data_IF_931326570708
#
_entry.id   IF_931326570708
#
_cell.length_a   1.000
_cell.length_b   1.000
_cell.length_c   1.000
_cell.angle_alpha   90.00
_cell.angle_beta   90.00
_cell.angle_gamma   90.00
#
_symmetry.space_group_name_H-M   'P 1'
#
loop_
_entity.id
_entity.type
_entity.pdbx_description
1 polymer ?
#
# COMPACT_ATOMS: atom_id res chain seq x y z
N UNK A 1 -66.04 35.02 22.54
CA UNK A 1 -65.35 34.61 21.51
C UNK A 1 -64.07 35.95 21.71
N UNK A 2 -63.26 35.72 22.19
CA UNK A 2 -61.79 36.86 22.02
C UNK A 2 -60.92 36.46 21.59
N UNK A 3 -60.84 36.88 20.76
CA UNK A 3 -59.28 37.04 19.39
C UNK A 3 -58.43 38.12 20.33
N UNK A 4 -57.22 37.16 20.72
CA UNK A 4 -55.99 37.34 21.36
C UNK A 4 -55.19 37.53 20.23
N UNK A 5 -54.46 38.30 19.61
CA UNK A 5 -53.57 38.08 18.90
C UNK A 5 -52.25 37.88 19.54
N UNK A 6 -51.29 36.92 19.64
CA UNK A 6 -50.16 36.99 19.93
C UNK A 6 -49.15 36.55 19.21
N UNK A 7 -48.49 37.44 18.72
CA UNK A 7 -46.95 37.25 18.08
C UNK A 7 -46.49 36.47 18.06
N UNK A 8 -45.80 35.38 16.69
CA UNK A 8 -44.59 34.27 16.94
C UNK A 8 -43.74 34.65 17.44
N UNK A 9 -42.94 34.34 18.52
CA UNK A 9 -41.77 34.23 19.08
C UNK A 9 -40.54 33.96 17.69
N UNK A 10 -39.76 35.07 17.86
CA UNK A 10 -38.54 34.92 17.22
C UNK A 10 -37.68 33.90 17.22
N UNK A 11 -37.83 33.01 16.51
CA UNK A 11 -36.66 31.60 16.65
C UNK A 11 -35.47 31.97 15.82
N UNK A 12 -34.76 32.70 16.54
CA UNK A 12 -32.89 32.50 16.57
C UNK A 12 -32.93 30.99 16.43
N UNK A 13 -33.29 30.46 15.22
CA UNK A 13 -32.17 29.80 14.49
C UNK A 13 -30.86 29.54 13.89
N UNK A 14 -30.12 29.46 15.00
CA UNK A 14 -28.96 28.96 14.96
C UNK A 14 -27.99 28.83 13.76
N UNK A 15 -27.86 29.56 12.92
CA UNK A 15 -26.53 29.31 11.47
C UNK A 15 -25.33 29.27 12.08
N UNK A 16 -25.10 28.27 12.97
CA UNK A 16 -23.49 27.92 13.67
C UNK A 16 -23.47 26.28 13.74
N UNK A 17 -22.46 25.57 12.89
CA UNK A 17 -22.61 24.04 12.95
C UNK A 17 -22.68 23.29 11.93
N UNK A 18 -22.41 23.49 10.92
CA UNK A 18 -22.41 22.34 9.74
C UNK A 18 -21.15 22.38 9.42
N UNK A 19 -20.27 22.68 9.97
CA UNK A 19 -18.90 22.79 9.21
C UNK A 19 -17.94 21.83 10.57
N UNK A 20 -18.34 21.78 11.77
CA UNK A 20 -17.67 20.83 12.15
C UNK A 20 -17.76 19.59 12.37
N UNK A 21 -18.41 18.53 11.80
CA UNK A 21 -18.63 17.15 11.54
C UNK A 21 -17.83 15.77 10.47
N UNK A 22 -17.08 16.59 9.91
CA UNK A 22 -15.46 15.83 9.03
C UNK A 22 -14.63 16.04 9.63
N UNK A 23 -14.28 16.36 10.73
CA UNK A 23 -12.88 16.35 11.09
C UNK A 23 -12.88 15.04 12.30
N UNK A 24 -13.51 14.04 12.47
CA UNK A 24 -13.16 13.31 13.04
C UNK A 24 -13.09 11.71 12.59
N UNK A 25 -12.47 11.48 11.50
CA UNK A 25 -12.17 10.37 11.10
C UNK A 25 -10.03 10.50 11.66
N UNK A 26 -10.00 10.66 12.05
CA UNK A 26 -8.29 10.41 12.71
C UNK A 26 -8.44 8.67 13.68
N UNK A 27 -7.67 7.57 13.17
CA UNK A 27 -7.27 6.53 13.69
C UNK A 27 -8.41 5.45 13.82
N UNK A 28 -8.50 4.77 12.02
CA UNK A 28 -9.07 3.40 12.19
C UNK A 28 -8.88 2.66 10.34
N UNK A 29 -8.10 1.77 10.97
CA UNK A 29 -7.65 1.42 9.78
C UNK A 29 -9.45 1.10 8.72
N UNK A 30 -8.72 1.76 7.83
CA UNK A 30 -9.91 2.29 6.17
C UNK A 30 -9.99 0.93 5.93
N UNK A 31 -10.59 0.47 6.06
CA UNK A 31 -11.11 -1.05 5.26
C UNK A 31 -11.92 -0.39 4.56
N UNK A 32 -11.70 0.62 3.16
CA UNK A 32 -12.32 1.31 1.81
C UNK A 32 -12.28 0.83 0.43
N UNK A 33 -11.55 -1.06 0.69
CA UNK A 33 -11.33 -1.85 -0.34
C UNK A 33 -12.18 -2.75 -0.64
N UNK A 34 -13.59 -2.22 -1.23
CA UNK A 34 -14.77 -3.01 -0.84
C UNK A 34 -14.91 -4.25 -1.91
N UNK A 35 -13.70 -3.76 -2.65
CA UNK A 35 -13.73 -4.66 -3.91
C UNK A 35 -12.47 -5.90 -4.00
N UNK A 36 -12.42 -6.34 -2.55
CA UNK A 36 -11.23 -6.90 -3.11
C UNK A 36 -12.18 -8.39 -1.45
N UNK A 37 -12.35 -9.66 -2.50
CA UNK A 37 -12.77 -10.27 -1.70
C UNK A 37 -11.56 -11.05 -0.91
N UNK A 38 -11.64 -10.68 0.60
CA UNK A 38 -10.78 -10.78 1.71
C UNK A 38 -11.37 -12.33 2.38
N UNK A 39 -10.36 -13.16 2.46
CA UNK A 39 -10.64 -15.12 2.98
C UNK A 39 -11.66 -14.96 3.84
N UNK A 40 -13.11 -15.28 3.67
CA UNK A 40 -14.21 -15.27 4.32
C UNK A 40 -14.87 -16.15 4.24
N UNK A 41 -15.31 -17.84 5.36
CA UNK A 41 -16.03 -18.66 5.22
C UNK A 41 -15.53 -19.37 3.87
N UNK A 42 -14.81 -19.00 2.66
CA UNK A 42 -14.19 -20.30 2.08
C UNK A 42 -13.40 -20.47 2.61
N UNK A 43 -13.46 -22.34 3.13
CA UNK A 43 -11.88 -22.97 3.74
C UNK A 43 -10.53 -22.67 3.37
N UNK A 44 -9.94 -21.84 4.13
CA UNK A 44 -8.86 -21.53 3.81
C UNK A 44 -8.16 -22.91 2.91
N UNK A 45 -7.68 -22.22 1.68
CA UNK A 45 -7.16 -23.75 1.26
C UNK A 45 -6.01 -23.97 1.96
N UNK A 46 -6.79 -25.55 2.40
CA UNK A 46 -5.29 -26.39 2.90
C UNK A 46 -3.40 -26.05 2.47
N UNK A 47 -3.21 -25.08 2.73
CA UNK A 47 -1.75 -25.64 2.72
C UNK A 47 -1.16 -26.72 2.84
N UNK A 48 -1.30 -27.36 1.27
CA UNK A 48 -1.01 -28.97 1.34
C UNK A 48 0.27 -28.93 2.07
N UNK A 49 0.52 -29.43 2.98
CA UNK A 49 2.05 -29.71 3.90
C UNK A 49 2.92 -30.35 3.01
N UNK A 50 3.15 -29.83 1.89
CA UNK A 50 4.11 -29.75 0.98
C UNK A 50 4.63 -28.14 0.40
N UNK A 51 4.39 -27.08 1.44
CA UNK A 51 4.99 -25.96 1.29
C UNK A 51 6.14 -26.10 0.57
N UNK A 52 6.18 -25.00 -0.76
CA UNK A 52 6.77 -24.83 -1.87
C UNK A 52 8.09 -23.71 -0.42
N UNK A 53 8.43 -24.32 0.31
CA UNK A 53 9.58 -23.13 0.91
C UNK A 53 10.85 -22.56 0.25
N UNK A 54 11.07 -23.07 -0.68
CA UNK A 54 12.39 -22.85 -1.48
C UNK A 54 11.88 -21.27 -2.19
N UNK A 55 12.82 -20.37 -2.01
CA UNK A 55 12.44 -18.69 -2.83
C UNK A 55 12.69 -19.32 -4.03
N UNK A 56 12.66 -18.32 -4.87
CA UNK A 56 13.02 -18.31 -6.27
C UNK A 56 14.59 -18.12 -6.63
N UNK A 57 15.25 -18.21 -7.74
CA UNK A 57 16.30 -18.33 -7.85
C UNK A 57 16.38 -16.71 -8.53
N UNK A 58 17.66 -16.10 -7.22
CA UNK A 58 17.56 -14.39 -7.78
C UNK A 58 18.25 -14.30 -9.28
N UNK A 59 17.42 -13.30 -10.14
CA UNK A 59 17.79 -13.14 -11.15
C UNK A 59 18.99 -12.66 -11.33
N UNK A 60 19.69 -12.37 -12.67
CA UNK A 60 20.87 -12.38 -12.70
C UNK A 60 20.68 -11.17 -13.70
N UNK A 61 21.36 -10.17 -13.67
CA UNK A 61 21.15 -8.55 -14.35
C UNK A 61 20.64 -9.02 -15.66
N UNK A 62 19.14 -7.89 -16.11
CA UNK A 62 18.19 -8.01 -16.93
C UNK A 62 17.29 -9.26 -17.61
N UNK A 63 17.71 -10.24 -16.07
CA UNK A 63 16.94 -11.13 -16.05
C UNK A 63 15.79 -11.09 -15.28
N UNK A 64 14.08 -11.77 -15.40
CA UNK A 64 13.48 -11.98 -15.23
C UNK A 64 12.76 -13.09 -14.69
N UNK A 65 12.37 -13.46 -13.55
CA UNK A 65 12.28 -14.07 -12.36
C UNK A 65 11.01 -14.20 -11.86
N UNK A 66 9.91 -15.09 -11.83
CA UNK A 66 8.86 -15.75 -10.89
C UNK A 66 8.94 -15.61 -9.95
N UNK A 67 8.09 -15.41 -8.70
CA UNK A 67 8.16 -15.71 -7.35
C UNK A 67 7.77 -17.43 -7.28
N UNK A 68 8.36 -18.10 -6.55
CA UNK A 68 8.08 -19.01 -5.91
C UNK A 68 7.40 -19.78 -5.02
N UNK A 69 7.46 -18.81 -4.27
CA UNK A 69 6.49 -19.12 -2.59
C UNK A 69 5.46 -19.40 -3.30
N UNK A 70 4.62 -19.85 -2.10
CA UNK A 70 3.21 -20.41 -2.16
C UNK A 70 2.63 -19.27 -2.31
N UNK A 71 1.07 -19.41 -3.25
CA UNK A 71 0.41 -18.20 -3.05
C UNK A 71 0.51 -17.38 -3.31
N UNK A 72 1.99 -17.01 -3.91
CA UNK A 72 3.03 -15.70 -4.38
C UNK A 72 2.87 -15.48 -5.80
N UNK A 73 2.47 -14.47 -6.27
CA UNK A 73 2.61 -14.00 -7.71
C UNK A 73 3.09 -12.62 -8.38
N UNK A 74 3.65 -12.86 -9.71
CA UNK A 74 4.71 -11.82 -9.73
C UNK A 74 5.73 -12.14 -9.88
N UNK A 75 6.70 -11.18 -10.48
CA UNK A 75 7.47 -11.05 -11.01
C UNK A 75 8.51 -10.28 -10.55
N UNK A 76 10.53 -10.31 -10.00
CA UNK A 76 11.22 -9.55 -9.87
C UNK A 76 12.08 -9.63 -11.51
N UNK A 77 12.82 -8.18 -11.42
CA UNK A 77 13.62 -8.21 -12.56
C UNK A 77 14.58 -7.49 -11.89
N UNK A 78 16.41 -7.86 -12.17
CA UNK A 78 17.24 -7.24 -11.73
C UNK A 78 18.05 -6.03 -13.11
N UNK A 79 17.82 -4.90 -12.99
CA UNK A 79 18.44 -3.93 -13.58
C UNK A 79 19.85 -3.57 -13.86
N UNK A 80 20.28 -3.49 -14.86
CA UNK A 80 21.45 -2.52 -15.05
C UNK A 80 22.24 -1.80 -13.68
N UNK A 81 21.84 -0.93 -13.47
CA UNK A 81 22.06 -0.87 -12.33
C UNK A 81 22.02 -0.98 -10.79
N UNK A 82 21.48 -2.59 -10.51
CA UNK A 82 21.50 -3.52 -9.63
C UNK A 82 20.36 -2.75 -8.70
N UNK A 83 18.86 -2.65 -9.36
CA UNK A 83 17.82 -2.47 -8.65
C UNK A 83 17.15 -3.22 -9.16
N UNK A 84 16.29 -4.09 -7.90
CA UNK A 84 15.55 -5.00 -8.31
C UNK A 84 13.86 -4.38 -8.22
N UNK A 85 13.17 -4.47 -9.41
CA UNK A 85 12.21 -4.17 -9.49
C UNK A 85 10.91 -4.98 -9.66
N UNK A 86 9.93 -4.64 -8.85
CA UNK A 86 8.98 -6.46 -8.60
C UNK A 86 7.90 -5.63 -9.12
N UNK A 87 7.26 -6.87 -9.81
CA UNK A 87 5.74 -6.27 -10.36
C UNK A 87 4.93 -7.27 -10.16
N UNK A 88 3.47 -6.82 -10.45
CA UNK A 88 2.12 -8.08 -9.45
C UNK A 88 2.26 -8.44 -8.64
N UNK A 89 3.14 -7.95 -7.29
CA UNK A 89 3.22 -8.83 -6.56
C UNK A 89 2.06 -9.15 -5.34
N UNK A 90 1.72 -10.22 -5.76
CA UNK A 90 0.10 -10.44 -5.10
C UNK A 90 0.25 -11.82 -3.70
N UNK A 91 -0.31 -11.94 -3.05
CA UNK A 91 -0.12 -13.17 -2.08
C UNK A 91 -1.96 -13.51 -1.74
N UNK A 92 -2.13 -14.43 -2.49
CA UNK A 92 -4.01 -14.83 -2.22
C UNK A 92 -4.19 -16.17 -3.10
N UNK A 93 -5.17 -16.22 -3.31
CA UNK A 93 -6.07 -17.34 -4.46
C UNK A 93 -6.08 -16.79 -5.25
N UNK A 94 -5.23 -16.86 -6.83
CA UNK A 94 -5.81 -16.46 -8.16
C UNK A 94 -6.42 -16.82 -8.83
N UNK A 95 -7.48 -16.65 -8.79
CA UNK A 95 -9.06 -17.55 -9.70
C UNK A 95 -8.79 -17.22 -11.24
N UNK A 96 -9.36 -17.96 -12.20
CA UNK A 96 -9.92 -17.66 -13.33
C UNK A 96 -11.32 -17.10 -13.83
N UNK A 97 -12.34 -17.08 -12.76
CA UNK A 97 -13.44 -16.63 -13.01
C UNK A 97 -13.83 -15.95 -11.65
N UNK A 98 -14.48 -14.50 -11.65
CA UNK A 98 -15.21 -13.77 -10.59
C UNK A 98 -14.85 -12.62 -10.56
N UNK A 99 -15.06 -11.58 -9.46
CA UNK A 99 -15.20 -10.01 -9.98
C UNK A 99 -14.47 -9.30 -7.92
N UNK A 100 -13.75 -9.57 -7.66
CA UNK A 100 -12.23 -9.52 -8.66
C UNK A 100 -11.56 -11.38 -9.11
N UNK A 101 -10.76 -11.44 -9.51
CA UNK A 101 -10.68 -13.00 -10.26
C UNK A 101 -9.55 -13.41 -9.33
N UNK A 102 -9.67 -13.09 -8.03
CA UNK A 102 -9.29 -13.31 -6.63
C UNK A 102 -9.39 -13.16 -5.47
N UNK A 103 -8.85 -13.87 -4.49
CA UNK A 103 -8.90 -13.65 -2.99
C UNK A 103 -7.61 -12.89 -2.31
N UNK A 104 -7.20 -12.27 -1.92
CA UNK A 104 -5.77 -11.58 -1.64
C UNK A 104 -6.13 -11.61 0.01
N UNK A 105 -4.82 -12.25 0.50
CA UNK A 105 -4.25 -12.86 2.06
C UNK A 105 -4.69 -11.09 2.59
N UNK A 106 -4.84 -11.45 3.76
CA UNK A 106 -4.99 -9.75 4.91
C UNK A 106 -3.49 -9.15 4.79
N UNK A 107 -2.37 -9.92 4.86
CA UNK A 107 -1.52 -9.49 5.21
C UNK A 107 -0.36 -10.10 3.96
N UNK A 108 0.78 -9.78 3.31
CA UNK A 108 1.92 -9.78 2.31
C UNK A 108 2.76 -9.97 3.20
N UNK A 109 3.86 -10.68 2.62
CA UNK A 109 5.28 -10.86 3.50
C UNK A 109 6.33 -11.14 2.08
N UNK A 110 7.24 -10.28 2.07
CA UNK A 110 8.22 -10.39 1.14
C UNK A 110 9.71 -10.29 1.92
N UNK A 111 11.22 -10.85 0.95
CA UNK A 111 12.07 -11.29 1.31
C UNK A 111 12.70 -10.10 0.82
N UNK A 112 13.63 -9.34 0.83
CA UNK A 112 14.73 -8.77 0.09
C UNK A 112 15.45 -9.26 -0.24
N UNK A 113 16.21 -10.42 0.58
CA UNK A 113 17.54 -11.34 0.39
C UNK A 113 17.11 -12.29 -0.51
N UNK A 114 15.73 -12.64 -0.57
CA UNK A 114 15.26 -13.88 -1.10
C UNK A 114 15.11 -13.62 -2.58
N UNK A 115 14.72 -12.31 -2.79
CA UNK A 115 13.65 -11.66 -3.89
C UNK A 115 12.08 -12.37 -4.29
N UNK A 116 11.72 -12.84 -3.15
CA UNK A 116 10.74 -13.21 -2.81
C UNK A 116 9.55 -13.44 -2.09
N UNK A 117 8.19 -14.17 -2.06
CA UNK A 117 7.45 -13.68 -0.82
C UNK A 117 8.18 -14.70 0.22
N UNK A 118 7.58 -13.95 1.58
CA UNK A 118 8.30 -14.87 3.19
C UNK A 118 8.15 -15.96 3.17
N UNK A 119 8.58 -16.82 2.73
CA UNK A 119 9.09 -18.21 2.29
C UNK A 119 9.90 -18.45 4.00
N UNK A 120 10.78 -18.15 3.85
CA UNK A 120 11.78 -18.51 4.74
C UNK A 120 12.50 -17.30 5.70
N UNK A 121 11.66 -16.37 5.98
CA UNK A 121 11.63 -14.83 6.11
C UNK A 121 11.00 -13.90 5.65
N UNK A 122 11.34 -12.88 6.27
CA UNK A 122 10.17 -11.49 5.41
C UNK A 122 10.95 -10.16 5.89
N UNK A 123 11.32 -9.41 5.40
CA UNK A 123 11.74 -7.90 5.79
C UNK A 123 11.00 -6.60 5.63
N UNK A 124 9.94 -7.14 4.55
CA UNK A 124 8.56 -6.72 4.27
C UNK A 124 7.34 -7.14 4.78
N UNK A 125 6.66 -5.96 5.46
CA UNK A 125 5.10 -6.65 5.21
C UNK A 125 4.15 -5.55 5.04
N UNK A 126 2.98 -5.92 4.36
CA UNK A 126 2.05 -5.01 3.43
C UNK A 126 0.97 -5.63 3.80
N UNK A 127 -0.18 -4.63 4.34
CA UNK A 127 -1.78 -5.07 4.46
C UNK A 127 -1.87 -4.64 2.83
N UNK A 128 -2.67 -6.38 2.99
CA UNK A 128 -3.47 -6.63 1.22
C UNK A 128 -4.77 -5.85 1.26
N UNK A 129 -5.57 -6.51 2.03
CA UNK A 129 -7.12 -6.16 1.31
C UNK A 129 -8.02 -5.24 2.05
N UNK A 130 -7.08 -4.27 3.03
CA UNK A 130 -8.41 -2.90 3.43
C UNK A 130 -7.45 -1.93 3.28
N UNK A 131 -5.78 -1.77 3.20
CA UNK A 131 -5.22 -0.69 3.17
C UNK A 131 -3.86 -0.87 2.53
N UNK A 132 -2.69 -0.22 1.96
CA UNK A 132 -1.43 -0.94 1.39
C UNK A 132 -0.78 -0.57 1.95
N UNK A 133 -0.61 -0.04 3.09
CA UNK A 133 0.17 -0.10 4.34
C UNK A 133 1.41 -0.95 4.28
N UNK A 134 2.41 -0.17 4.47
CA UNK A 134 4.27 -1.33 4.47
C UNK A 134 4.41 -0.96 5.89
N UNK A 135 4.53 -1.80 6.55
CA UNK A 135 5.73 -1.91 7.87
C UNK A 135 6.90 -3.63 7.80
N UNK A 136 7.55 -2.92 8.83
CA UNK A 136 8.68 -4.04 8.64
C UNK A 136 8.65 -4.60 10.36
N UNK A 137 9.79 -6.09 10.53
CA UNK A 137 9.54 -6.54 11.58
C UNK A 137 9.89 -5.92 12.65
N UNK A 138 9.44 -6.56 14.24
CA UNK A 138 10.26 -6.25 15.01
C UNK A 138 11.55 -6.63 15.25
N UNK A 139 12.38 -5.51 15.90
CA UNK A 139 13.83 -5.24 15.88
C UNK A 139 14.80 -4.43 14.41
N UNK A 140 13.77 -4.61 12.95
CA UNK A 140 13.92 -3.50 12.12
C UNK A 140 13.79 -2.50 12.08
N UNK A 141 14.13 -1.37 11.39
CA UNK A 141 13.71 0.07 11.39
C UNK A 141 13.12 0.28 10.67
N UNK A 142 12.53 1.08 9.92
CA UNK A 142 11.51 2.25 9.14
C UNK A 142 11.73 2.93 8.99
N UNK A 143 12.18 3.91 8.11
CA UNK A 143 12.09 5.19 7.89
C UNK A 143 11.49 5.83 6.55
N UNK A 144 11.39 7.00 6.17
CA UNK A 144 10.88 7.29 4.75
C UNK A 144 11.73 8.57 4.10
N UNK A 145 12.01 9.04 3.14
CA UNK A 145 13.05 10.10 3.24
C UNK A 145 12.35 10.77 1.78
N UNK A 146 12.59 12.05 1.26
CA UNK A 146 12.67 12.49 0.20
C UNK A 146 13.52 12.88 -0.63
N UNK A 147 14.67 12.34 -0.50
CA UNK A 147 16.16 12.29 -1.23
C UNK A 147 15.42 10.96 -2.70
N UNK A 148 15.90 11.79 -3.86
CA UNK A 148 15.45 11.11 -5.08
C UNK A 148 16.04 9.63 -4.56
N UNK A 149 15.41 8.47 -5.32
CA UNK A 149 15.66 7.14 -4.60
C UNK A 149 17.40 6.59 -5.53
N UNK A 150 17.39 6.96 -6.58
CA UNK A 150 18.99 7.35 -7.11
C UNK A 150 19.98 7.79 -6.37
N UNK A 151 19.86 8.61 -5.62
CA UNK A 151 20.35 9.45 -4.56
C UNK A 151 20.74 8.94 -3.42
N UNK A 152 19.96 7.93 -2.80
CA UNK A 152 19.97 6.74 -1.47
C UNK A 152 21.49 6.51 -1.61
N UNK A 153 22.22 6.58 -0.61
CA UNK A 153 22.89 5.70 0.10
C UNK A 153 22.90 4.93 1.21
N UNK A 154 23.80 4.55 1.91
CA UNK A 154 24.01 3.64 3.43
C UNK A 154 23.96 4.95 4.40
N UNK A 155 24.26 6.17 4.10
CA UNK A 155 24.51 7.57 5.14
C UNK A 155 23.62 8.13 5.31
N UNK A 156 22.29 8.16 4.51
CA UNK A 156 20.73 8.58 3.62
C UNK A 156 20.31 8.33 5.18
N UNK A 157 19.83 8.97 5.73
CA UNK A 157 18.56 8.74 7.05
C UNK A 157 17.71 9.36 6.29
N UNK A 158 16.58 9.13 7.36
CA UNK A 158 15.15 9.52 6.76
C UNK A 158 14.41 9.34 8.52
N UNK A 159 13.28 9.77 7.88
CA UNK A 159 12.13 10.12 9.39
C UNK A 159 11.48 9.05 9.84
N UNK A 160 12.02 8.19 10.95
CA UNK A 160 11.35 7.04 11.26
C UNK A 160 10.08 6.81 11.43
N UNK A 161 9.16 5.72 11.25
CA UNK A 161 7.90 5.23 11.18
C UNK A 161 7.43 4.17 11.48
N UNK A 162 6.44 3.40 12.53
CA UNK A 162 6.13 2.19 12.44
C UNK A 162 5.54 1.63 11.24
N UNK A 163 4.76 2.56 10.50
CA UNK A 163 3.68 1.90 9.15
C UNK A 163 4.03 3.30 8.69
N UNK A 164 4.26 2.81 7.41
CA UNK A 164 3.85 4.19 5.95
C UNK A 164 2.79 3.25 5.43
N UNK A 165 1.62 4.22 5.17
CA UNK A 165 0.51 4.15 4.16
C UNK A 165 0.07 5.20 3.91
N UNK A 166 -1.55 5.26 4.27
CA UNK A 166 -2.02 6.76 3.47
C UNK A 166 -1.32 7.92 4.07
N UNK A 167 -1.15 9.30 2.38
CA UNK A 167 -0.69 10.20 2.59
C UNK A 167 -1.89 11.03 3.06
N UNK A 168 -2.93 11.20 2.50
CA UNK A 168 -4.16 11.89 2.32
C UNK A 168 -5.39 11.59 1.63
N UNK A 169 -6.73 11.51 2.65
CA UNK A 169 -7.85 11.09 1.81
C UNK A 169 -8.31 12.57 0.89
N UNK A 170 -8.82 11.99 0.00
CA UNK A 170 -9.19 12.91 -1.80
C UNK A 170 -10.70 13.01 -1.39
N UNK A 171 -11.30 14.08 -2.07
CA UNK A 171 -12.69 14.01 -2.65
C UNK A 171 -13.14 13.80 -3.97
N UNK A 172 -11.84 14.21 -4.79
CA UNK A 172 -11.89 13.95 -6.60
C UNK A 172 -10.27 13.71 -6.69
N UNK A 173 -10.11 13.13 -8.16
CA UNK A 173 -8.59 12.60 -8.18
C UNK A 173 -8.13 13.83 -8.32
N UNK A 174 -6.56 13.86 -7.79
CA UNK A 174 -5.58 14.50 -7.89
C UNK A 174 -5.47 15.12 -9.42
N UNK A 175 -5.49 16.34 -9.41
CA UNK A 175 -5.09 17.46 -10.42
C UNK A 175 -4.08 18.19 -10.90
N UNK A 176 -2.88 17.68 -10.71
CA UNK A 176 -1.42 18.29 -10.23
C UNK A 176 -0.40 17.24 -9.01
N UNK A 177 0.92 17.65 -8.84
CA UNK A 177 1.45 17.00 -7.79
C UNK A 177 0.64 17.50 -6.92
N UNK A 178 1.19 16.18 -5.88
CA UNK A 178 0.68 16.02 -4.73
C UNK A 178 1.98 16.37 -3.86
N UNK A 179 1.76 16.26 -2.44
CA UNK A 179 2.83 16.93 -1.32
C UNK A 179 2.36 15.59 -0.21
N UNK A 180 3.87 15.85 0.30
CA UNK A 180 4.22 14.57 1.40
C UNK A 180 3.16 15.21 2.90
N UNK A 181 2.36 14.15 3.50
CA UNK A 181 1.50 15.17 4.96
C UNK A 181 2.48 14.64 5.81
N UNK A 182 3.48 15.45 6.11
CA UNK A 182 4.17 14.73 7.49
C UNK A 182 3.38 14.57 8.55
N UNK A 183 2.10 14.67 9.14
CA UNK A 183 1.60 14.61 10.34
C UNK A 183 0.53 12.65 9.89
N UNK A 184 0.79 12.73 8.13
CA UNK A 184 -0.10 11.32 8.04
C UNK A 184 1.41 11.36 6.81
N UNK A 185 2.96 10.42 7.02
CA UNK A 185 3.55 10.44 5.85
C UNK A 185 3.06 9.02 5.23
N UNK A 186 2.65 9.47 4.34
CA UNK A 186 2.37 7.49 3.37
C UNK A 186 2.98 8.00 1.73
N UNK A 187 2.32 6.56 1.38
CA UNK A 187 3.14 6.41 0.16
C UNK A 187 1.90 6.60 -0.94
N UNK A 188 0.46 7.00 -0.70
CA UNK A 188 -0.70 6.98 -1.61
C UNK A 188 -1.72 8.07 -1.12
N UNK A 189 -2.43 8.82 -2.01
CA UNK A 189 -3.63 9.14 -1.94
C UNK A 189 -5.06 8.50 -2.14
N UNK A 190 -5.76 8.57 -1.42
CA UNK A 190 -6.93 8.08 -1.51
C UNK A 190 -8.11 8.69 -1.65
N UNK A 191 -8.66 8.79 -3.25
CA UNK A 191 -10.29 9.13 -3.67
C UNK A 191 -11.02 8.52 -2.76
N UNK A 192 -11.89 8.80 -1.62
CA UNK A 192 -12.84 8.05 -1.18
C UNK A 192 -14.47 8.21 -2.08
N UNK A 193 -14.22 9.15 -3.26
CA UNK A 193 -15.59 9.50 -4.24
C UNK A 193 -15.73 8.46 -4.84
N UNK A 194 -14.28 8.09 -5.85
CA UNK A 194 -14.10 7.22 -6.59
C UNK A 194 -13.54 5.84 -6.27
N UNK A 195 -13.30 5.74 -4.99
CA UNK A 195 -12.49 4.54 -4.42
C UNK A 195 -11.45 4.21 -5.52
N UNK A 196 -10.55 5.49 -5.69
CA UNK A 196 -9.42 5.00 -6.07
C UNK A 196 -8.09 5.68 -5.60
N UNK A 197 -6.67 4.69 -5.70
CA UNK A 197 -5.72 4.68 -5.14
C UNK A 197 -4.70 5.61 -5.59
N UNK A 198 -3.79 6.45 -5.61
CA UNK A 198 -3.32 7.06 -5.93
C UNK A 198 -1.89 7.46 -5.70
N UNK A 199 -0.93 6.45 -5.99
CA UNK A 199 0.66 6.32 -5.51
C UNK A 199 1.24 7.58 -5.74
N UNK A 200 2.04 8.38 -4.83
CA UNK A 200 2.19 9.78 -4.76
C UNK A 200 3.95 10.05 -5.61
N UNK A 201 4.44 9.11 -5.79
CA UNK A 201 5.75 8.49 -6.57
C UNK A 201 5.47 9.17 -8.06
N UNK A 202 4.52 8.57 -8.34
CA UNK A 202 3.77 8.82 -9.77
C UNK A 202 2.79 9.96 -10.19
N UNK A 203 2.53 10.56 -8.97
CA UNK A 203 2.56 12.41 -8.93
C UNK A 203 3.24 13.44 -8.97
N UNK A 204 4.68 13.09 -8.83
CA UNK A 204 5.79 14.15 -8.78
C UNK A 204 6.61 13.87 -7.27
N UNK A 205 5.50 13.13 -6.61
CA UNK A 205 6.48 13.16 -5.18
C UNK A 205 7.36 12.31 -4.71
N UNK A 206 9.14 12.02 -5.47
CA UNK A 206 9.59 10.57 -4.95
C UNK A 206 10.13 10.57 -3.58
N UNK A 207 9.09 9.54 -3.27
CA UNK A 207 9.61 9.50 -1.71
C UNK A 207 9.99 7.80 -1.30
N UNK A 208 11.02 7.70 -0.62
CA UNK A 208 11.34 6.23 -0.96
C UNK A 208 11.39 5.89 0.78
N UNK A 209 11.37 4.42 0.97
CA UNK A 209 11.62 3.85 2.11
C UNK A 209 13.30 3.72 2.59
N UNK A 210 13.88 3.86 3.58
CA UNK A 210 15.39 3.06 4.36
C UNK A 210 14.75 2.20 5.29
N UNK A 211 15.03 0.91 4.72
CA UNK A 211 14.60 -0.37 5.87
C UNK A 211 16.00 -0.38 6.34
N UNK A 212 16.17 -0.91 7.55
CA UNK A 212 17.46 -1.34 7.93
C UNK A 212 16.91 -2.45 8.91
N UNK A 213 17.49 -3.85 8.66
CA UNK A 213 17.52 -5.34 8.98
C UNK A 213 17.75 -5.16 10.45
N UNK A 214 17.42 -6.40 11.42
CA UNK A 214 18.03 -6.50 12.59
C UNK A 214 19.72 -6.41 12.50
N UNK A 215 20.10 -7.05 12.31
CA UNK A 215 21.34 -7.13 11.28
C UNK A 215 22.39 -5.75 10.62
N UNK A 216 21.81 -4.98 10.90
CA UNK A 216 22.24 -3.29 10.15
C UNK A 216 22.30 -3.31 8.48
N UNK A 217 21.91 -4.73 7.60
CA UNK A 217 21.83 -4.79 6.79
C UNK A 217 20.51 -3.37 6.51
N UNK A 218 21.34 -2.36 5.41
CA UNK A 218 20.01 -1.53 4.58
C UNK A 218 20.01 -1.78 3.43
N UNK A 219 18.36 -1.46 3.14
CA UNK A 219 18.15 -1.12 1.40
C UNK A 219 17.27 -0.19 1.98
N UNK A 220 16.94 0.75 0.19
CA UNK A 220 16.11 1.72 -0.24
C UNK A 220 15.07 1.07 -0.79
N UNK A 221 13.97 1.50 -0.79
CA UNK A 221 12.76 0.80 -1.37
C UNK A 221 11.77 1.68 -1.47
N UNK A 222 11.26 1.82 -3.11
CA UNK A 222 10.23 2.80 -3.07
C UNK A 222 9.05 1.78 -3.77
N UNK A 223 7.63 2.50 -2.82
CA UNK A 223 6.48 1.96 -3.86
C UNK A 223 6.13 2.43 -4.89
N UNK A 224 5.28 2.12 -5.89
CA UNK A 224 5.55 2.72 -7.23
C UNK A 224 3.89 2.00 -7.99
N UNK A 225 3.07 1.38 -7.11
CA UNK A 225 1.80 0.86 -7.74
C UNK A 225 1.21 -0.10 -6.50
N UNK A 226 -0.31 -0.67 -7.07
CA UNK A 226 -0.78 -1.54 -6.37
C UNK A 226 -2.18 -2.05 -7.25
N UNK A 227 -1.72 -1.68 -8.36
CA UNK A 227 -3.12 -2.22 -9.83
C UNK A 227 -2.79 -3.13 -10.27
N UNK A 228 -3.04 -4.32 -10.73
CA UNK A 228 -2.23 -5.75 -11.26
C UNK A 228 -1.98 -4.35 -13.05
N UNK A 229 -0.44 -4.69 -13.16
CA UNK A 229 0.14 -3.97 -14.30
C UNK A 229 0.29 -2.76 -14.07
N UNK A 230 0.01 -2.12 -12.86
CA UNK A 230 0.51 -0.48 -12.86
C UNK A 230 -0.74 0.31 -13.27
N UNK A 231 -1.54 -0.15 -13.51
CA UNK A 231 -3.14 1.09 -14.24
C UNK A 231 -4.51 0.36 -13.15
N UNK A 232 -5.31 1.21 -12.30
CA UNK A 232 -6.90 0.65 -12.25
C UNK A 232 -7.35 0.09 -13.50
N UNK A 233 -8.28 -0.38 -13.33
CA UNK A 233 -8.54 -1.26 -14.95
C UNK A 233 -10.20 -0.31 -15.19
N UNK A 234 -10.51 0.72 -14.04
CA UNK A 234 -11.78 1.32 -13.90
C UNK A 234 -11.01 2.67 -13.23
N UNK A 235 -12.30 3.59 -13.91
CA UNK A 235 -12.08 5.11 -13.37
C UNK A 235 -12.84 5.54 -12.00
N UNK A 236 -13.63 4.60 -11.38
CA UNK A 236 -14.86 4.69 -10.25
C UNK A 236 -14.51 2.90 -9.67
N UNK A 237 -14.57 2.43 -8.62
CA UNK A 237 -14.13 1.18 -7.96
C UNK A 237 -13.17 0.29 -8.28
N UNK A 238 -12.08 0.44 -9.31
CA UNK A 238 -11.46 -0.46 -9.58
C UNK A 238 -11.23 -1.76 -8.71
N UNK A 239 -10.70 -2.99 -9.16
CA UNK A 239 -11.10 -4.03 -8.71
C UNK A 239 -9.55 -5.19 -8.98
N UNK A 240 -8.70 -4.23 -9.64
CA UNK A 240 -7.70 -5.22 -10.44
C UNK A 240 -6.50 -4.86 -9.30
N UNK A 241 -6.74 -4.62 -7.82
CA UNK A 241 -6.01 -4.86 -6.56
C UNK A 241 -6.06 -5.95 -5.51
N UNK A 242 -5.07 -5.85 -4.63
CA UNK A 242 -3.76 -5.19 -4.59
C UNK A 242 -2.88 -6.28 -5.52
N UNK A 243 -2.15 -5.51 -6.08
CA UNK A 243 -0.97 -5.78 -6.69
C UNK A 243 0.09 -5.09 -6.40
N UNK A 244 1.40 -4.83 -5.56
CA UNK A 244 2.47 -4.27 -5.00
C UNK A 244 3.12 -4.28 -6.76
N UNK A 245 3.56 -2.90 -6.63
CA UNK A 245 4.61 -2.64 -7.49
C UNK A 245 5.66 -2.03 -6.95
N UNK A 246 6.86 -2.29 -6.97
CA UNK A 246 7.89 -1.61 -5.93
C UNK A 246 9.26 -1.92 -6.45
N UNK A 247 10.20 -0.88 -6.31
CA UNK A 247 11.42 -1.25 -6.14
C UNK A 247 12.39 -1.42 -5.36
N UNK A 248 13.34 -1.96 -5.54
CA UNK A 248 15.02 -1.80 -4.27
C UNK A 248 15.76 -2.40 -4.30
N UNK A 249 16.96 -1.94 -3.36
CA UNK A 249 18.49 -1.98 -4.00
C UNK A 249 18.65 -1.97 -2.53
N UNK A 250 20.41 -3.02 -2.02
CA UNK A 250 20.63 -3.07 -0.93
C UNK A 250 22.00 -2.05 -0.85
N UNK A 251 21.94 -1.15 0.52
CA UNK A 251 22.45 -0.38 0.70
C UNK A 251 23.65 -0.55 0.96
N UNK A 252 25.03 -0.51 0.58
CA UNK A 252 26.42 -1.11 0.76
C UNK A 252 27.14 -0.11 1.52
#
# INVERSE_FOLDING_TARGET
>A
MKILDTAPKSAAKTTKNIARSFYAVALGAMAIFSSCQKEGDQTAPALSGADVTTAATNPSTGQTVSFNCDSTYGTVTLDASGVYNVANFFQGIQGTTGNPPHIAHSIYYYSLADNDGGCDGYDLIFSGTANADISVPAGYTLQYTTTAFASITSSTTGTSVSTFGYNRILMAPPTGATTLNTAHPGWYNYDVVNHIVYPIAEWGVEVSLIVTTSTNVKYKVQLQDLYSNGTPNATVQANNFPFFKFRYKRLN
#
